data_IF_613043433078
#
_entry.id   IF_613043433078
#
_cell.length_a   1.000
_cell.length_b   1.000
_cell.length_c   1.000
_cell.angle_alpha   90.00
_cell.angle_beta   90.00
_cell.angle_gamma   90.00
#
_symmetry.space_group_name_H-M   'P 1'
#
loop_
_entity.id
_entity.type
_entity.pdbx_description
1 polymer ?
#
# COMPACT_ATOMS: atom_id res chain seq x y z
N UNK A 1 -5.67 1.26 -16.79
CA UNK A 1 -5.74 1.76 -18.28
C UNK A 1 -4.31 1.67 -19.06
N UNK A 2 -4.36 1.13 -20.12
CA UNK A 2 -3.25 0.78 -21.12
C UNK A 2 -3.38 1.92 -21.70
N UNK A 3 -2.26 3.23 -20.90
CA UNK A 3 -1.95 4.18 -21.59
C UNK A 3 -0.55 3.22 -22.73
N UNK A 4 -1.19 3.59 -24.19
CA UNK A 4 0.00 2.93 -24.85
C UNK A 4 1.49 3.69 -25.16
N UNK A 5 2.36 2.55 -25.57
CA UNK A 5 3.45 3.00 -25.45
C UNK A 5 3.26 3.93 -26.80
N UNK A 6 3.00 3.70 -27.22
CA UNK A 6 2.75 5.21 -28.64
C UNK A 6 1.99 6.44 -27.77
N UNK A 7 1.35 5.99 -27.20
CA UNK A 7 0.71 7.87 -26.46
C UNK A 7 1.81 7.92 -25.29
N UNK A 8 2.68 7.62 -25.30
CA UNK A 8 3.39 7.77 -23.91
C UNK A 8 4.56 8.73 -24.75
N UNK A 9 5.12 7.77 -25.81
CA UNK A 9 6.14 8.63 -26.89
C UNK A 9 6.02 9.61 -27.19
N UNK A 10 4.18 9.80 -28.19
CA UNK A 10 3.91 11.08 -28.71
C UNK A 10 3.79 12.00 -27.09
N UNK A 11 3.53 11.57 -26.15
CA UNK A 11 3.52 12.76 -24.65
C UNK A 11 4.70 13.41 -24.48
N UNK A 12 5.57 12.41 -25.08
CA UNK A 12 6.78 13.09 -24.61
C UNK A 12 7.59 14.08 -25.36
N UNK A 13 7.17 13.53 -26.98
CA UNK A 13 7.51 14.31 -27.41
C UNK A 13 7.09 16.27 -27.68
N UNK A 14 5.82 15.99 -27.14
CA UNK A 14 4.90 17.18 -27.33
C UNK A 14 5.00 18.13 -26.14
N UNK A 15 5.74 17.25 -24.87
CA UNK A 15 6.36 18.51 -23.72
C UNK A 15 7.88 17.67 -23.63
N UNK A 16 8.61 18.98 -23.70
CA UNK A 16 10.30 19.40 -23.47
C UNK A 16 10.48 18.98 -21.89
N UNK A 17 11.27 18.67 -21.68
CA UNK A 17 11.82 18.00 -20.18
C UNK A 17 12.20 18.99 -19.67
N UNK A 18 13.15 20.02 -20.17
CA UNK A 18 13.85 21.10 -19.85
C UNK A 18 12.31 22.34 -19.47
N UNK A 19 11.73 22.54 -19.83
CA UNK A 19 10.20 22.78 -19.92
C UNK A 19 9.85 22.74 -18.32
N UNK A 20 9.11 21.49 -18.22
CA UNK A 20 8.64 20.93 -17.21
C UNK A 20 9.63 21.36 -15.92
N UNK A 21 10.74 20.92 -16.03
CA UNK A 21 11.56 20.62 -14.83
C UNK A 21 12.06 22.46 -14.34
N UNK A 22 12.74 23.22 -15.58
CA UNK A 22 12.85 24.32 -15.29
C UNK A 22 11.75 24.91 -14.35
N UNK A 23 10.37 24.74 -14.15
CA UNK A 23 9.46 25.34 -13.77
C UNK A 23 9.98 25.46 -11.82
N UNK A 24 10.28 23.93 -11.62
CA UNK A 24 11.26 23.78 -10.20
C UNK A 24 12.55 24.20 -10.11
N UNK A 25 13.47 24.09 -10.64
CA UNK A 25 14.76 24.42 -10.80
C UNK A 25 15.49 25.46 -11.88
N UNK A 26 16.56 26.36 -11.22
CA UNK A 26 17.21 26.95 -11.98
C UNK A 26 18.40 26.10 -13.17
N UNK A 27 17.25 26.28 -14.60
CA UNK A 27 18.30 25.39 -15.38
C UNK A 27 19.64 26.61 -16.27
N UNK A 28 20.55 25.77 -16.53
CA UNK A 28 21.61 26.91 -17.65
C UNK A 28 21.97 25.67 -18.20
N UNK A 29 21.76 26.58 -19.90
CA UNK A 29 22.37 26.01 -21.23
C UNK A 29 23.92 25.34 -20.94
N UNK A 30 23.97 24.37 -21.48
CA UNK A 30 25.24 23.31 -21.57
C UNK A 30 25.72 22.39 -23.10
N UNK A 31 25.74 23.42 -23.60
CA UNK A 31 25.97 22.46 -25.41
C UNK A 31 24.04 22.16 -25.51
N UNK A 32 24.53 20.82 -26.09
CA UNK A 32 23.04 20.53 -25.94
C UNK A 32 22.20 20.08 -24.76
N UNK A 33 22.62 19.97 -23.95
CA UNK A 33 22.42 19.75 -22.49
C UNK A 33 21.94 21.12 -21.76
N UNK A 34 21.04 20.15 -20.71
CA UNK A 34 20.75 21.48 -19.45
C UNK A 34 21.37 21.20 -18.47
N UNK A 35 22.06 22.24 -17.69
CA UNK A 35 22.25 21.66 -15.97
C UNK A 35 21.93 22.60 -15.01
N UNK A 36 21.71 21.81 -13.85
CA UNK A 36 20.95 22.46 -12.64
C UNK A 36 21.54 21.99 -11.53
N UNK A 37 20.81 22.51 -9.90
CA UNK A 37 21.31 21.59 -9.14
C UNK A 37 19.77 21.08 -8.93
N UNK A 38 20.20 19.87 -8.16
CA UNK A 38 19.44 18.54 -8.62
C UNK A 38 17.64 19.07 -7.65
N UNK A 39 16.65 18.28 -8.11
CA UNK A 39 15.68 18.84 -7.02
C UNK A 39 15.53 17.85 -6.24
N UNK A 40 15.82 16.49 -6.28
CA UNK A 40 15.81 15.34 -5.38
C UNK A 40 16.89 15.10 -4.34
N UNK A 41 17.79 16.10 -4.02
CA UNK A 41 18.80 16.00 -3.44
C UNK A 41 19.25 17.33 -2.59
N UNK A 42 20.16 17.45 -2.16
CA UNK A 42 20.69 18.65 -1.46
C UNK A 42 22.19 18.82 -2.13
N UNK A 43 22.12 20.27 -2.94
CA UNK A 43 23.77 19.76 -3.33
C UNK A 43 23.85 21.64 -3.63
N UNK A 44 25.10 22.02 -3.64
CA UNK A 44 25.44 23.76 -3.99
C UNK A 44 25.81 24.21 -5.45
N UNK A 45 26.51 22.65 -6.40
CA UNK A 45 26.95 22.41 -7.21
C UNK A 45 26.08 22.24 -8.29
N UNK A 46 26.36 22.52 -9.83
CA UNK A 46 25.40 21.94 -10.62
C UNK A 46 25.48 20.21 -10.78
N UNK A 47 24.86 19.35 -10.74
CA UNK A 47 25.18 17.41 -10.71
C UNK A 47 24.10 17.08 -11.72
N UNK A 48 22.60 18.39 -12.30
CA UNK A 48 21.60 17.35 -12.42
C UNK A 48 21.68 17.81 -14.18
N UNK A 49 21.55 16.84 -15.14
CA UNK A 49 21.89 17.11 -16.42
C UNK A 49 20.19 16.89 -16.91
N UNK A 50 19.57 17.74 -18.06
CA UNK A 50 18.63 17.65 -18.92
C UNK A 50 18.83 17.10 -20.21
N UNK A 51 18.54 16.78 -21.37
CA UNK A 51 18.82 16.60 -22.64
C UNK A 51 17.35 15.93 -23.44
N UNK A 52 16.61 17.47 -23.66
CA UNK A 52 15.58 17.72 -24.39
C UNK A 52 15.29 16.02 -25.69
N UNK A 53 16.88 16.45 -26.29
CA UNK A 53 17.04 15.32 -27.51
C UNK A 53 16.64 13.55 -27.14
N UNK A 54 17.34 13.62 -25.97
CA UNK A 54 17.32 12.05 -25.61
C UNK A 54 15.98 11.73 -24.64
N UNK A 55 15.25 12.96 -24.40
CA UNK A 55 14.44 12.78 -23.00
C UNK A 55 14.35 12.59 -21.82
N UNK A 56 15.58 12.82 -21.32
CA UNK A 56 15.85 12.11 -20.21
C UNK A 56 16.63 12.96 -19.47
N UNK A 57 16.78 13.27 -17.99
CA UNK A 57 17.08 13.62 -17.15
C UNK A 57 18.41 12.97 -16.50
N UNK A 58 19.23 13.38 -15.87
CA UNK A 58 20.42 12.36 -15.13
C UNK A 58 21.04 13.45 -14.00
N UNK A 59 20.79 12.46 -12.60
CA UNK A 59 21.84 13.19 -11.64
C UNK A 59 22.91 12.63 -11.51
N UNK A 60 24.09 13.29 -11.60
CA UNK A 60 25.34 12.97 -11.30
C UNK A 60 26.01 12.91 -10.00
N UNK A 61 25.31 13.37 -8.51
CA UNK A 61 25.33 13.69 -7.23
C UNK A 61 24.71 12.24 -6.90
N UNK A 62 23.23 12.22 -7.28
CA UNK A 62 22.17 11.30 -6.82
C UNK A 62 21.93 10.36 -7.07
N UNK A 63 22.39 10.14 -8.71
CA UNK A 63 22.09 8.92 -9.59
C UNK A 63 20.49 8.85 -9.95
N UNK A 64 19.80 10.16 -9.51
CA UNK A 64 18.39 10.21 -9.91
C UNK A 64 18.33 10.41 -11.65
N UNK A 65 17.60 9.58 -12.30
CA UNK A 65 17.59 9.29 -13.70
C UNK A 65 15.89 8.74 -13.94
N UNK A 66 15.44 9.72 -15.30
CA UNK A 66 13.90 9.32 -15.96
C UNK A 66 13.53 10.07 -16.78
N UNK A 67 12.08 10.31 -17.16
CA UNK A 67 11.78 10.79 -17.98
C UNK A 67 10.90 11.82 -17.75
N UNK A 68 10.02 12.62 -18.62
CA UNK A 68 9.12 13.87 -18.01
C UNK A 68 7.79 13.11 -17.04
N UNK A 69 7.75 11.91 -17.47
CA UNK A 69 6.90 10.98 -16.32
C UNK A 69 7.08 10.80 -15.34
N UNK A 70 8.64 10.23 -15.23
CA UNK A 70 9.02 9.85 -14.02
C UNK A 70 9.26 10.77 -13.05
N UNK A 71 9.90 12.16 -13.58
CA UNK A 71 10.02 13.62 -12.83
C UNK A 71 8.39 13.96 -12.51
N UNK A 72 7.83 14.11 -12.86
CA UNK A 72 6.20 14.85 -12.77
C UNK A 72 5.81 13.97 -11.31
N UNK A 73 6.03 12.43 -11.54
CA UNK A 73 5.49 11.27 -10.68
C UNK A 73 6.53 11.68 -9.48
N UNK A 74 7.54 11.77 -9.60
CA UNK A 74 8.55 11.61 -8.09
C UNK A 74 8.42 12.90 -7.48
N UNK A 75 8.80 14.10 -8.25
CA UNK A 75 8.65 15.35 -7.34
C UNK A 75 7.03 16.23 -6.91
N UNK A 76 6.58 15.52 -7.66
CA UNK A 76 4.46 15.60 -7.84
C UNK A 76 4.16 14.42 -6.38
N UNK A 77 4.75 13.68 -6.01
CA UNK A 77 4.45 12.37 -5.24
C UNK A 77 3.04 11.99 -5.95
N UNK A 78 2.89 12.13 -7.19
CA UNK A 78 1.54 12.07 -8.47
C UNK A 78 1.88 10.36 -8.96
N UNK A 79 0.64 9.82 -8.77
CA UNK A 79 0.19 8.68 -9.03
C UNK A 79 0.12 8.44 -10.96
N UNK A 80 1.27 7.64 -11.71
CA UNK A 80 1.38 7.12 -12.77
C UNK A 80 0.17 8.15 -13.61
N UNK A 81 -1.15 7.76 -13.69
CA UNK A 81 -2.37 8.57 -14.37
C UNK A 81 -2.48 9.67 -13.99
N UNK A 82 -2.20 10.14 -12.90
CA UNK A 82 -2.23 11.62 -12.68
C UNK A 82 -1.34 12.44 -13.06
N UNK A 83 0.09 12.24 -13.33
CA UNK A 83 1.40 12.72 -14.11
C UNK A 83 0.92 12.36 -15.60
N UNK A 84 0.64 11.63 -16.32
CA UNK A 84 -0.46 11.03 -17.90
C UNK A 84 -1.36 12.22 -17.95
N UNK A 85 -2.05 12.25 -17.39
CA UNK A 85 -3.44 13.87 -17.21
C UNK A 85 -3.02 14.86 -17.60
N UNK A 86 -2.39 15.23 -16.23
CA UNK A 86 -1.54 16.91 -16.29
C UNK A 86 -0.69 17.06 -17.30
N UNK A 87 0.23 16.19 -17.48
CA UNK A 87 1.66 16.15 -18.76
C UNK A 87 0.45 16.53 -20.04
N UNK A 88 -0.96 15.56 -20.26
CA UNK A 88 -1.54 15.60 -21.93
C UNK A 88 -2.19 16.88 -21.42
N UNK A 89 -3.13 17.30 -20.47
CA UNK A 89 -3.10 18.84 -20.16
C UNK A 89 -2.14 19.87 -20.78
N UNK A 90 -1.21 19.75 -20.48
CA UNK A 90 -0.32 20.77 -21.14
C UNK A 90 0.37 20.27 -22.53
N UNK A 91 0.20 19.49 -22.96
CA UNK A 91 0.55 19.18 -24.17
C UNK A 91 -0.82 19.15 -25.20
N UNK A 92 -1.78 19.47 -25.00
CA UNK A 92 -3.42 19.76 -25.56
C UNK A 92 -3.62 18.60 -25.95
N UNK A 93 -3.10 17.23 -25.59
CA UNK A 93 -3.45 15.76 -25.98
C UNK A 93 -4.56 15.40 -24.96
N UNK A 94 -5.27 14.63 -25.59
CA UNK A 94 -6.55 14.15 -25.32
C UNK A 94 -5.86 12.59 -24.80
N UNK A 95 -5.86 12.12 -23.20
CA UNK A 95 -5.47 10.78 -23.04
C UNK A 95 -6.67 10.27 -23.50
N UNK A 96 -6.42 8.63 -23.56
CA UNK A 96 -6.87 7.97 -24.66
C UNK A 96 -8.14 7.96 -23.47
N UNK A 97 -9.37 7.83 -24.33
CA UNK A 97 -10.79 7.14 -23.12
C UNK A 97 -10.67 5.73 -23.33
N UNK A 98 -11.01 4.95 -22.05
CA UNK A 98 -10.99 3.68 -21.70
C UNK A 98 -12.14 2.95 -22.59
N UNK A 99 -11.47 1.99 -23.34
CA UNK A 99 -12.74 0.92 -23.89
C UNK A 99 -13.82 0.51 -22.90
N UNK A 100 -15.53 0.13 -23.95
CA UNK A 100 -16.57 0.04 -22.83
C UNK A 100 -16.04 -1.09 -21.44
N UNK A 101 -15.12 -2.12 -22.03
CA UNK A 101 -14.47 -3.27 -21.26
C UNK A 101 -13.43 -2.64 -20.09
N UNK A 102 -12.31 -1.88 -20.52
CA UNK A 102 -12.10 -0.79 -18.93
C UNK A 102 -12.61 -0.46 -18.55
N UNK A 103 -14.04 0.58 -19.00
CA UNK A 103 -14.61 1.65 -17.98
C UNK A 103 -15.70 0.12 -17.16
N UNK A 104 -16.02 -1.02 -17.52
CA UNK A 104 -16.50 -1.62 -16.26
C UNK A 104 -15.56 -2.48 -15.83
N UNK A 105 -14.32 -2.71 -15.91
CA UNK A 105 -13.09 -2.72 -15.09
C UNK A 105 -13.00 -1.93 -13.89
N UNK A 106 -12.92 -0.58 -14.39
CA UNK A 106 -12.70 0.63 -13.19
C UNK A 106 -14.07 0.87 -12.46
N UNK A 107 -15.27 0.79 -12.98
CA UNK A 107 -16.52 0.52 -12.02
C UNK A 107 -16.82 -0.46 -11.22
N UNK A 108 -15.77 -1.84 -11.97
CA UNK A 108 -15.92 -2.70 -11.06
C UNK A 108 -15.11 -2.23 -10.10
N UNK A 109 -13.88 -2.11 -10.11
CA UNK A 109 -12.87 -1.81 -8.96
C UNK A 109 -12.93 -0.66 -7.91
N UNK A 110 -13.72 0.38 -8.45
CA UNK A 110 -14.71 1.64 -7.59
C UNK A 110 -15.31 0.80 -6.81
N UNK A 111 -16.23 0.45 -7.26
CA UNK A 111 -17.27 -0.59 -6.41
C UNK A 111 -16.31 -1.72 -5.25
N UNK A 112 -15.92 -2.20 -5.68
CA UNK A 112 -15.15 -3.29 -4.89
C UNK A 112 -14.74 -2.34 -3.72
N UNK A 113 -13.74 -1.20 -4.10
CA UNK A 113 -13.06 -0.55 -3.40
C UNK A 113 -13.95 0.40 -1.76
N UNK A 114 -15.02 0.80 -2.72
CA UNK A 114 -16.24 1.29 -1.99
C UNK A 114 -16.91 0.52 -0.83
N UNK A 115 -16.88 -0.80 -1.60
CA UNK A 115 -17.50 -1.87 -0.32
C UNK A 115 -16.59 -2.21 0.68
N UNK A 116 -14.76 -2.24 0.64
CA UNK A 116 -14.14 -2.05 1.39
C UNK A 116 -14.05 -1.30 2.27
N UNK A 117 -14.11 -0.07 1.97
CA UNK A 117 -14.07 0.99 3.04
C UNK A 117 -15.49 1.36 3.66
N UNK A 118 -16.45 0.93 3.44
CA UNK A 118 -18.06 1.24 3.98
C UNK A 118 -17.72 0.01 4.87
N UNK A 119 -16.93 -1.30 4.86
CA UNK A 119 -16.93 -2.36 5.80
C UNK A 119 -15.77 -2.18 7.04
N UNK A 120 -14.73 -1.58 6.35
CA UNK A 120 -13.85 -1.01 7.26
C UNK A 120 -14.90 -0.01 8.80
N UNK A 121 -15.39 0.80 7.65
CA UNK A 121 -16.14 1.85 8.69
C UNK A 121 -17.33 1.30 9.75
N UNK A 122 -18.07 0.31 9.07
CA UNK A 122 -18.63 -0.96 9.41
C UNK A 122 -17.71 -1.63 11.27
N UNK A 123 -16.60 -1.87 10.85
CA UNK A 123 -15.75 -2.68 12.05
C UNK A 123 -15.36 -1.38 13.04
N UNK A 124 -15.09 -0.37 12.23
CA UNK A 124 -14.93 0.65 13.68
C UNK A 124 -15.71 1.08 14.70
N UNK A 125 -17.36 1.08 13.58
CA UNK A 125 -18.36 1.28 14.70
C UNK A 125 -19.02 0.05 15.52
N UNK A 126 -18.29 -0.73 15.26
CA UNK A 126 -18.61 -2.17 16.37
C UNK A 126 -17.51 -2.27 17.18
N UNK A 127 -16.37 -1.85 16.85
CA UNK A 127 -15.38 -1.55 17.66
C UNK A 127 -15.61 -0.69 18.90
N UNK A 128 -16.29 0.67 18.34
CA UNK A 128 -16.28 1.81 19.25
C UNK A 128 -18.18 1.74 20.05
N UNK A 129 -18.90 0.82 19.28
CA UNK A 129 -20.52 0.36 20.32
C UNK A 129 -20.05 0.10 21.56
N UNK A 130 -20.64 0.75 22.47
CA UNK A 130 -20.72 0.35 24.05
C UNK A 130 -20.67 -0.85 24.65
N UNK A 131 -21.85 -1.86 23.34
CA UNK A 131 -22.08 -2.75 23.73
C UNK A 131 -20.68 -4.00 23.81
N UNK A 132 -19.83 -3.82 23.04
CA UNK A 132 -18.44 -4.11 22.42
C UNK A 132 -17.68 -3.64 23.14
N UNK A 133 -17.83 -2.90 24.95
CA UNK A 133 -16.66 -2.80 25.37
C UNK A 133 -15.34 -3.52 26.01
N UNK A 134 -15.68 -4.63 26.09
CA UNK A 134 -14.46 -5.72 26.38
C UNK A 134 -13.80 -6.09 25.36
N UNK A 135 -14.46 -5.91 23.91
CA UNK A 135 -13.20 -5.94 22.88
C UNK A 135 -12.57 -4.62 22.69
N UNK A 136 -12.93 -3.59 23.35
CA UNK A 136 -12.44 -2.68 22.83
C UNK A 136 -11.24 -2.24 24.14
N UNK A 137 -11.28 -2.99 25.77
CA UNK A 137 -10.90 -3.00 26.38
C UNK A 137 -9.32 -4.24 26.21
N UNK A 138 -9.84 -5.58 25.60
CA UNK A 138 -9.28 -6.19 24.76
C UNK A 138 -7.76 -5.77 23.59
N UNK A 139 -8.54 -4.88 22.83
CA UNK A 139 -7.72 -4.51 22.30
C UNK A 139 -6.62 -2.90 22.71
N UNK A 140 -7.12 -2.24 23.88
CA UNK A 140 -6.24 -1.42 24.96
C UNK A 140 -5.26 -2.15 25.72
N UNK A 141 -5.52 -3.57 26.16
CA UNK A 141 -4.63 -4.53 27.02
C UNK A 141 -3.69 -4.83 25.99
N UNK A 142 -3.80 -5.08 24.82
CA UNK A 142 -2.72 -5.44 23.60
C UNK A 142 -1.89 -4.15 23.23
N UNK A 143 -2.16 -3.51 23.83
CA UNK A 143 -0.85 -2.14 23.60
C UNK A 143 -2.11 -1.20 22.22
N UNK A 144 -2.64 -1.35 21.62
CA UNK A 144 -3.54 -0.34 20.72
C UNK A 144 -3.82 0.82 21.53
N UNK A 145 -3.38 2.09 21.64
CA UNK A 145 -4.17 3.13 22.58
C UNK A 145 -5.10 3.59 21.14
N UNK A 146 -5.73 4.36 21.54
CA UNK A 146 -7.18 4.93 20.83
C UNK A 146 -6.82 5.47 20.03
N UNK A 147 -5.85 6.52 20.07
CA UNK A 147 -5.59 7.23 18.99
C UNK A 147 -4.53 6.45 17.49
N UNK A 148 -4.14 5.15 17.82
CA UNK A 148 -3.71 4.02 17.44
C UNK A 148 -5.39 3.39 16.58
N UNK A 149 -5.82 3.03 17.13
CA UNK A 149 -7.32 2.62 17.22
C UNK A 149 -7.56 3.62 15.58
N UNK A 150 -7.57 5.02 16.00
CA UNK A 150 -8.56 5.27 14.73
C UNK A 150 -7.28 5.74 13.81
N UNK A 151 -6.31 6.33 14.12
CA UNK A 151 -5.00 6.50 13.16
C UNK A 151 -5.39 4.97 11.66
N UNK A 152 -4.95 4.08 12.54
CA UNK A 152 -4.72 2.43 11.54
C UNK A 152 -6.47 2.45 11.40
N UNK A 153 -7.74 2.79 12.16
CA UNK A 153 -8.87 2.11 11.74
C UNK A 153 -9.30 1.12 12.41
N UNK A 154 -8.60 0.51 12.84
CA UNK A 154 -8.56 -0.79 13.85
C UNK A 154 -10.08 -0.76 13.95
N UNK A 155 -11.09 -1.88 13.68
CA UNK A 155 -12.00 -2.27 14.02
C UNK A 155 -12.42 -3.72 14.75
N UNK A 156 -13.51 -4.24 15.03
CA UNK A 156 -14.12 -4.99 15.57
C UNK A 156 -14.51 -5.97 14.67
N UNK A 157 -14.82 -7.09 13.97
CA UNK A 157 -15.75 -8.41 13.73
C UNK A 157 -16.65 -9.31 14.05
N UNK A 158 -17.88 -8.85 14.69
CA UNK A 158 -18.29 -9.51 15.55
C UNK A 158 -18.46 -10.87 14.81
N UNK A 159 -18.89 -11.78 15.69
CA UNK A 159 -19.54 -13.36 15.46
C UNK A 159 -20.59 -13.98 14.97
N UNK A 160 -21.54 -12.07 14.49
CA UNK A 160 -22.44 -12.64 13.50
C UNK A 160 -22.69 -13.53 12.08
N UNK A 161 -23.25 -14.33 11.60
CA UNK A 161 -22.38 -14.80 10.42
C UNK A 161 -22.89 -13.65 9.40
N UNK A 162 -24.59 -12.92 9.86
CA UNK A 162 -25.03 -11.95 8.18
C UNK A 162 -24.48 -10.84 8.46
N UNK A 163 -24.23 -10.43 9.77
CA UNK A 163 -24.38 -9.20 10.28
C UNK A 163 -23.06 -7.76 9.35
N UNK A 164 -21.92 -8.09 9.18
CA UNK A 164 -21.13 -7.39 7.57
C UNK A 164 -22.22 -7.46 6.13
N UNK A 165 -22.39 -8.81 5.89
CA UNK A 165 -23.55 -8.54 4.62
C UNK A 165 -24.61 -7.96 4.71
N UNK A 166 -25.61 -7.96 5.61
CA UNK A 166 -26.58 -7.20 6.22
C UNK A 166 -26.43 -6.00 5.78
N UNK A 167 -25.23 -5.56 6.54
CA UNK A 167 -24.81 -3.83 6.74
C UNK A 167 -24.70 -3.93 5.13
N UNK A 168 -23.57 -4.31 4.29
CA UNK A 168 -23.14 -4.03 3.42
C UNK A 168 -24.16 -3.90 1.90
N UNK A 169 -25.20 -4.78 2.21
CA UNK A 169 -26.81 -5.33 1.49
C UNK A 169 -27.37 -4.28 1.60
N UNK A 170 -27.49 -3.81 2.55
CA UNK A 170 -28.32 -2.40 3.23
C UNK A 170 -27.92 -0.81 2.24
N UNK A 171 -26.68 -1.00 2.03
CA UNK A 171 -25.69 -0.25 0.82
C UNK A 171 -25.87 -0.75 -0.17
N UNK A 172 -26.55 -1.37 -0.82
CA UNK A 172 -26.84 -2.01 -2.39
C UNK A 172 -25.65 -2.53 -2.72
N UNK A 173 -25.30 -3.29 -2.51
CA UNK A 173 -23.45 -4.25 -2.67
C UNK A 173 -24.08 -5.65 -2.45
N UNK A 174 -23.69 -6.05 -4.02
CA UNK A 174 -24.52 -7.34 -4.31
C UNK A 174 -23.66 -8.52 -3.25
N UNK A 175 -24.28 -10.05 -3.23
CA UNK A 175 -23.48 -11.25 -2.43
C UNK A 175 -21.73 -10.72 -3.32
N UNK A 176 -21.88 -11.00 -4.95
CA UNK A 176 -20.95 -11.28 -5.46
C UNK A 176 -19.66 -9.80 -5.35
N UNK A 177 -20.15 -9.04 -5.38
CA UNK A 177 -18.73 -7.43 -5.01
C UNK A 177 -18.53 -8.25 -3.57
N UNK A 178 -19.47 -8.33 -2.46
CA UNK A 178 -18.88 -8.74 -1.15
C UNK A 178 -17.84 -9.92 -0.94
N UNK A 179 -18.23 -11.45 -2.09
CA UNK A 179 -17.34 -12.15 -1.86
C UNK A 179 -16.02 -11.77 -2.80
N UNK A 180 -16.04 -10.59 -3.65
CA UNK A 180 -14.99 -10.39 -4.92
C UNK A 180 -14.10 -9.46 -4.12
N UNK A 181 -14.36 -8.77 -3.14
CA UNK A 181 -13.57 -7.95 -2.08
C UNK A 181 -13.61 -8.86 -0.99
N UNK A 182 -13.62 -10.08 -0.88
CA UNK A 182 -13.26 -11.37 -0.01
C UNK A 182 -13.29 -10.81 1.42
N UNK A 183 -14.89 -10.01 1.69
CA UNK A 183 -15.36 -9.80 2.73
C UNK A 183 -16.13 -10.69 3.06
N UNK A 184 -17.01 -11.81 1.75
CA UNK A 184 -17.94 -12.35 2.41
C UNK A 184 -17.48 -14.19 2.03
N UNK A 185 -18.34 -15.01 2.14
CA UNK A 185 -18.24 -16.54 1.44
C UNK A 185 -19.87 -17.19 1.24
N UNK A 186 -19.66 -17.67 0.35
CA UNK A 186 -20.59 -18.39 -0.24
C UNK A 186 -21.32 -19.21 1.02
N UNK A 187 -22.50 -19.96 0.96
CA UNK A 187 -22.91 -20.69 2.05
C UNK A 187 -22.93 -22.04 1.27
N UNK A 188 -22.40 -23.28 2.09
CA UNK A 188 -22.19 -24.59 1.18
C UNK A 188 -23.72 -25.52 1.36
N UNK A 189 -24.62 -24.53 2.36
CA UNK A 189 -25.71 -25.62 2.76
C UNK A 189 -27.15 -24.50 2.00
N UNK A 190 -26.63 -23.77 0.63
CA UNK A 190 -27.82 -22.77 0.49
C UNK A 190 -27.61 -21.54 1.28
N UNK A 191 -28.66 -20.29 1.14
CA UNK A 191 -28.93 -19.43 1.36
C UNK A 191 -27.89 -18.23 1.64
N UNK A 192 -27.04 -17.78 0.18
CA UNK A 192 -26.50 -16.48 0.50
C UNK A 192 -25.11 -16.54 0.71
N UNK A 193 -24.84 -15.54 0.92
CA UNK A 193 -23.61 -15.28 1.61
C UNK A 193 -23.36 -14.98 3.06
N UNK A 194 -22.09 -15.20 3.70
CA UNK A 194 -21.81 -15.07 5.08
C UNK A 194 -20.71 -14.32 5.23
N UNK A 195 -20.22 -13.10 6.46
CA UNK A 195 -19.30 -12.57 6.97
C UNK A 195 -17.64 -13.35 7.09
N UNK A 196 -16.63 -12.94 6.31
CA UNK A 196 -15.61 -13.76 6.21
C UNK A 196 -14.71 -14.26 7.63
N UNK A 197 -14.64 -12.67 7.81
CA UNK A 197 -14.36 -12.35 9.03
C UNK A 197 -15.16 -12.30 10.49
N UNK A 198 -14.96 -12.64 11.42
CA UNK A 198 -15.47 -13.06 12.45
C UNK A 198 -15.20 -12.82 14.01
N UNK A 199 -15.85 -12.81 15.03
CA UNK A 199 -14.88 -13.08 16.40
C UNK A 199 -13.60 -12.27 16.13
N UNK A 200 -13.06 -11.53 15.53
CA UNK A 200 -11.67 -10.85 14.89
C UNK A 200 -11.75 -9.21 15.23
N UNK A 201 -10.55 -8.88 15.94
CA UNK A 201 -10.15 -7.34 16.28
C UNK A 201 -9.54 -7.15 14.15
N UNK A 202 -9.55 -6.54 13.50
CA UNK A 202 -9.81 -6.03 12.20
C UNK A 202 -8.40 -5.48 11.80
N UNK A 203 -7.66 -5.30 11.15
CA UNK A 203 -6.71 -4.36 10.54
C UNK A 203 -6.98 -4.52 9.52
N UNK A 204 -7.19 -2.86 8.99
CA UNK A 204 -7.26 -3.06 7.64
C UNK A 204 -6.02 -2.74 6.81
N UNK A 205 -5.50 -3.35 5.68
CA UNK A 205 -4.66 -2.81 4.56
C UNK A 205 -4.97 -2.15 3.75
N UNK A 206 -4.14 -0.88 3.76
CA UNK A 206 -3.84 -0.52 2.61
C UNK A 206 -3.13 -0.58 1.12
N UNK A 207 -3.52 0.47 -0.29
CA UNK A 207 -2.53 0.26 -0.87
C UNK A 207 -1.77 1.75 -0.75
N UNK A 208 -0.51 1.79 -1.48
CA UNK A 208 0.19 3.27 -1.22
C UNK A 208 -0.45 4.29 -1.09
N UNK A 209 -1.91 4.97 -1.47
CA UNK A 209 -2.93 5.58 -1.54
C UNK A 209 -3.20 5.74 0.09
N UNK A 210 -3.52 4.95 0.95
CA UNK A 210 -3.28 5.06 2.32
C UNK A 210 -5.14 4.14 1.82
N UNK A 211 -5.59 3.95 0.78
CA UNK A 211 -7.26 3.49 0.52
C UNK A 211 -7.52 1.82 0.78
N UNK A 212 -8.33 1.73 1.60
CA UNK A 212 -8.18 0.16 2.53
C UNK A 212 -8.93 -0.64 1.27
N UNK A 213 -7.93 -1.81 1.03
CA UNK A 213 -8.47 -2.69 -0.32
C UNK A 213 -7.95 -4.28 0.36
N UNK A 214 -8.24 -4.84 1.77
CA UNK A 214 -8.12 -5.95 2.48
C UNK A 214 -7.91 -5.51 3.89
N UNK A 215 -8.02 -6.81 4.67
CA UNK A 215 -7.94 -6.86 6.08
C UNK A 215 -6.94 -7.86 6.05
N UNK A 216 -6.69 -7.84 7.47
CA UNK A 216 -6.02 -8.62 8.29
C UNK A 216 -7.26 -8.89 9.73
N UNK A 217 -7.11 -9.69 10.15
CA UNK A 217 -8.03 -9.86 11.56
C UNK A 217 -7.75 -11.38 12.87
N UNK A 218 -7.64 -10.35 13.58
CA UNK A 218 -7.03 -11.52 14.94
C UNK A 218 -8.19 -11.92 15.15
N UNK A 219 -8.09 -13.52 15.57
CA UNK A 219 -9.41 -13.94 16.74
C UNK A 219 -9.20 -13.39 18.41
N UNK A 220 -10.25 -13.31 18.96
CA UNK A 220 -10.89 -12.71 19.88
C UNK A 220 -10.37 -14.25 20.91
N UNK A 221 -9.78 -13.93 22.16
CA UNK A 221 -9.68 -14.78 23.08
C UNK A 221 -10.70 -15.62 23.60
N UNK A 222 -11.03 -16.57 23.95
CA UNK A 222 -12.40 -17.09 24.19
C UNK A 222 -13.59 -17.11 25.01
N UNK A 223 -13.17 -15.97 25.52
CA UNK A 223 -14.19 -15.68 26.53
C UNK A 223 -14.59 -14.57 26.22
N UNK A 224 -14.13 -14.10 24.80
CA UNK A 224 -14.79 -12.80 24.08
C UNK A 224 -14.79 -13.32 22.86
N UNK A 225 -14.93 -14.59 22.42
CA UNK A 225 -16.00 -15.19 21.09
C UNK A 225 -17.17 -15.86 21.79
N UNK A 226 -18.03 -16.37 20.73
CA UNK A 226 -19.07 -17.10 20.56
C UNK A 226 -18.10 -19.04 20.90
N UNK A 227 -19.31 -19.55 21.37
CA UNK A 227 -18.51 -20.75 21.53
C UNK A 227 -18.52 -21.11 20.33
N UNK A 228 -17.26 -22.27 20.24
CA UNK A 228 -16.94 -23.06 18.16
C UNK A 228 -17.96 -23.68 18.14
N UNK A 229 -18.72 -24.26 17.90
CA UNK A 229 -19.51 -25.80 17.65
C UNK A 229 -18.63 -26.70 16.65
N UNK A 230 -18.29 -27.71 16.78
CA UNK A 230 -17.31 -28.65 16.33
C UNK A 230 -15.80 -28.71 16.44
N UNK A 231 -15.32 -29.67 15.51
CA UNK A 231 -13.57 -29.62 15.70
C UNK A 231 -12.48 -28.94 15.44
N UNK A 232 -13.43 -27.58 14.64
CA UNK A 232 -12.66 -26.26 13.92
C UNK A 232 -12.15 -25.34 15.30
N UNK A 233 -10.26 -25.62 14.66
CA UNK A 233 -9.79 -24.58 15.61
C UNK A 233 -9.26 -23.52 14.47
N UNK A 234 -9.59 -22.24 14.66
CA UNK A 234 -9.56 -21.20 14.07
C UNK A 234 -7.81 -20.13 13.86
N UNK A 235 -7.81 -20.21 13.28
CA UNK A 235 -6.21 -19.47 12.77
C UNK A 235 -6.20 -18.53 13.77
N UNK A 236 -5.20 -18.43 14.48
CA UNK A 236 -5.07 -17.05 15.24
C UNK A 236 -4.60 -15.68 14.65
N UNK A 237 -3.89 -15.25 13.34
CA UNK A 237 -4.61 -14.72 12.40
C UNK A 237 -4.90 -15.09 10.92
N UNK A 238 -5.83 -14.09 10.47
CA UNK A 238 -6.81 -14.35 8.78
C UNK A 238 -6.34 -13.40 7.88
N UNK A 239 -6.09 -13.55 7.35
CA UNK A 239 -5.79 -12.54 5.90
C UNK A 239 -6.73 -12.69 4.85
N UNK A 240 -6.97 -11.58 4.14
CA UNK A 240 -8.07 -11.43 3.00
C UNK A 240 -7.65 -12.15 1.87
N UNK A 241 -8.37 -13.27 0.79
CA UNK A 241 -7.60 -13.81 -0.06
C UNK A 241 -7.24 -12.85 -0.79
N UNK A 242 -6.49 -12.92 -2.21
CA UNK A 242 -6.05 -12.19 -3.09
C UNK A 242 -7.50 -11.75 -4.08
N UNK A 243 -7.54 -10.24 -4.40
CA UNK A 243 -8.63 -9.79 -5.45
C UNK A 243 -7.84 -9.35 -6.58
N UNK A 244 -8.72 -7.91 -7.28
CA UNK A 244 -8.58 -7.27 -7.97
C UNK A 244 -7.80 -6.29 -7.26
N UNK A 245 -8.48 -5.69 -5.78
CA UNK A 245 -7.64 -4.52 -5.10
C UNK A 245 -6.68 -4.70 -4.55
N UNK A 246 -5.96 -6.14 -4.16
CA UNK A 246 -5.55 -7.12 -3.19
C UNK A 246 -4.64 -8.04 -3.56
N UNK A 247 -3.23 -7.80 -3.43
CA UNK A 247 -2.19 -8.72 -3.58
C UNK A 247 -1.19 -9.37 -2.44
N UNK A 248 -1.34 -10.61 -2.00
CA UNK A 248 -0.49 -10.51 -0.61
C UNK A 248 0.78 -10.50 -0.90
N UNK A 249 1.00 -11.05 -1.78
CA UNK A 249 2.60 -11.49 -2.09
C UNK A 249 3.10 -10.12 -2.73
N UNK A 250 2.34 -9.11 -3.07
CA UNK A 250 2.82 -7.77 -3.73
C UNK A 250 2.99 -6.32 -2.69
N UNK A 251 2.14 -6.48 -1.72
CA UNK A 251 1.96 -6.01 -0.68
C UNK A 251 2.37 -5.39 0.44
N UNK A 252 2.56 -4.77 1.25
CA UNK A 252 2.87 -4.89 2.66
C UNK A 252 2.03 -4.17 3.87
N UNK A 253 1.80 -4.56 4.88
CA UNK A 253 1.19 -3.50 5.94
C UNK A 253 1.56 -2.45 6.26
N UNK A 254 0.74 -1.29 6.30
CA UNK A 254 1.50 0.85 6.22
C UNK A 254 2.23 0.83 5.04
N UNK A 255 2.17 0.13 4.16
CA UNK A 255 3.06 0.76 3.45
C UNK A 255 2.71 2.62 2.76
N UNK A 256 1.30 3.01 3.12
CA UNK A 256 1.34 4.31 2.61
C UNK A 256 1.90 5.21 3.80
N UNK A 257 1.99 5.44 4.90
CA UNK A 257 2.53 5.64 5.90
C UNK A 257 4.28 5.22 5.65
N UNK A 258 4.71 4.61 5.78
CA UNK A 258 5.85 4.07 5.86
C UNK A 258 6.42 4.41 4.58
N UNK A 259 5.82 4.48 3.46
CA UNK A 259 6.57 5.38 2.08
C UNK A 259 6.39 6.71 2.86
N UNK A 260 5.51 7.59 2.82
CA UNK A 260 5.64 8.87 2.90
C UNK A 260 6.59 9.20 4.75
N UNK A 261 6.84 8.42 5.09
CA UNK A 261 7.94 8.44 6.30
C UNK A 261 9.50 8.34 6.10
N UNK A 262 9.30 7.27 5.14
CA UNK A 262 10.79 7.00 3.93
C UNK A 262 10.86 8.11 3.30
N UNK A 263 9.88 8.56 2.47
CA UNK A 263 10.29 10.04 2.19
C UNK A 263 10.94 10.78 2.57
N UNK A 264 10.94 10.91 3.87
CA UNK A 264 10.65 12.23 4.92
C UNK A 264 12.55 12.05 5.47
N UNK A 265 13.41 10.71 4.81
CA UNK A 265 14.32 10.35 6.19
C UNK A 265 14.00 9.46 6.97
N UNK A 266 12.95 8.85 7.34
CA UNK A 266 12.61 7.70 8.45
C UNK A 266 13.12 6.66 7.44
N UNK A 267 14.17 5.84 8.71
CA UNK A 267 14.29 3.89 7.75
C UNK A 267 13.54 3.21 8.01
N UNK A 268 13.66 2.42 7.29
CA UNK A 268 12.07 1.31 7.13
C UNK A 268 12.55 0.11 7.52
N UNK A 269 11.74 -0.37 8.77
CA UNK A 269 11.58 -1.67 9.78
C UNK A 269 10.78 -2.45 8.77
N UNK A 270 11.27 -3.70 8.10
CA UNK A 270 10.31 -5.00 7.57
C UNK A 270 10.38 -5.74 9.26
N UNK A 271 9.10 -6.16 9.81
CA UNK A 271 8.53 -7.11 11.23
C UNK A 271 7.95 -8.21 10.70
N UNK A 272 7.62 -9.15 11.82
CA UNK A 272 6.68 -9.88 11.04
C UNK A 272 5.23 -10.05 11.01
N UNK A 273 4.91 -8.60 11.57
CA UNK A 273 2.96 -8.99 11.49
C UNK A 273 2.39 -7.83 12.22
N UNK A 274 1.35 -7.41 12.08
CA UNK A 274 0.85 -6.07 12.25
C UNK A 274 0.83 -5.55 13.02
N UNK A 275 1.24 -6.23 14.25
CA UNK A 275 1.14 -5.42 15.42
C UNK A 275 2.45 -5.04 16.01
N UNK A 276 3.44 -5.70 14.96
CA UNK A 276 4.72 -5.15 15.41
C UNK A 276 5.16 -3.58 15.04
N UNK A 277 4.44 -3.65 13.54
CA UNK A 277 4.21 -2.37 13.30
C UNK A 277 3.86 -1.35 13.67
N UNK A 278 2.96 -2.21 14.21
CA UNK A 278 1.56 -0.55 15.46
C UNK A 278 2.41 -0.27 16.41
N UNK A 279 3.21 -1.25 16.87
CA UNK A 279 4.04 -1.18 17.98
C UNK A 279 4.99 0.29 17.99
N UNK A 280 6.10 -0.18 16.73
CA UNK A 280 6.84 0.60 16.13
C UNK A 280 6.36 2.01 15.51
N UNK A 281 5.46 2.04 15.47
CA UNK A 281 4.59 3.73 14.65
C UNK A 281 4.11 3.75 15.57
N UNK A 282 3.43 3.60 16.79
CA UNK A 282 3.08 4.10 18.21
C UNK A 282 4.59 4.88 19.04
N UNK A 283 5.51 4.03 18.81
CA UNK A 283 6.82 4.79 19.10
C UNK A 283 7.57 5.82 18.27
N UNK A 284 6.98 5.52 17.48
CA UNK A 284 7.57 6.83 16.45
C UNK A 284 8.06 6.17 15.09
N UNK A 285 8.17 5.30 15.08
CA UNK A 285 9.03 4.67 14.12
C UNK A 285 7.97 4.36 12.88
N UNK A 286 7.30 5.83 12.13
CA UNK A 286 6.56 5.18 11.02
C UNK A 286 6.58 4.94 9.83
N UNK A 287 8.46 4.57 9.82
CA UNK A 287 8.29 3.47 8.89
C UNK A 287 8.56 1.85 8.76
N UNK A 288 7.78 1.48 9.38
CA UNK A 288 7.74 0.04 9.64
C UNK A 288 6.75 -0.32 9.05
N UNK A 289 7.10 -1.65 8.50
CA UNK A 289 5.52 -2.57 7.36
C UNK A 289 6.06 -3.83 8.00
N UNK A 290 5.46 -4.65 7.68
CA UNK A 290 4.84 -6.25 7.65
C UNK A 290 4.57 -6.80 6.77
N UNK A 291 4.87 -8.47 6.18
CA UNK A 291 4.39 -9.00 5.22
C UNK A 291 3.24 -9.65 5.42
N UNK A 292 1.69 -9.83 4.95
CA UNK A 292 0.74 -10.03 4.93
C UNK A 292 0.08 -11.60 5.38
N UNK A 293 0.72 -12.26 6.27
CA UNK A 293 0.19 -13.39 7.30
C UNK A 293 1.07 -14.65 6.28
N UNK A 294 2.30 -14.23 5.64
CA UNK A 294 3.44 -15.29 4.90
C UNK A 294 4.45 -14.55 5.63
N UNK A 295 6.43 -15.57 4.57
CA UNK A 295 7.18 -14.91 4.35
C UNK A 295 7.20 -13.98 3.18
N UNK A 296 8.34 -12.87 3.58
CA UNK A 296 8.83 -12.19 2.49
C UNK A 296 8.73 -12.01 1.52
N UNK A 297 8.17 -11.49 0.40
CA UNK A 297 8.40 -12.22 -1.07
C UNK A 297 9.72 -10.98 -1.67
N UNK A 298 9.54 -12.05 -2.98
CA UNK A 298 10.75 -10.65 -3.78
C UNK A 298 10.20 -9.24 -4.29
N UNK A 299 8.62 -9.83 -4.95
CA UNK A 299 7.97 -8.52 -4.89
C UNK A 299 8.24 -7.41 -3.92
N UNK A 300 7.51 -7.90 -2.53
CA UNK A 300 7.82 -7.37 -1.64
C UNK A 300 9.15 -6.21 -1.35
N UNK A 301 10.19 -7.17 -1.61
CA UNK A 301 11.24 -6.87 -1.14
C UNK A 301 11.63 -5.45 -2.03
N UNK A 302 10.95 -5.75 -3.65
CA UNK A 302 11.51 -5.02 -4.05
C UNK A 302 10.07 -3.68 -4.17
N UNK A 303 9.18 -3.60 -3.46
CA UNK A 303 8.60 -2.79 -2.97
C UNK A 303 8.67 -2.09 -1.76
N UNK A 304 9.26 -2.65 -0.46
CA UNK A 304 10.03 -1.61 0.40
C UNK A 304 11.07 -0.92 -0.24
N UNK A 305 12.21 -1.36 -0.70
CA UNK A 305 13.16 -0.97 -1.47
C UNK A 305 12.90 0.70 -2.28
N UNK A 306 11.46 0.34 -2.86
CA UNK A 306 10.92 1.68 -3.97
C UNK A 306 10.70 2.61 -3.00
N UNK A 307 10.24 2.28 -1.78
CA UNK A 307 10.16 3.38 -0.43
C UNK A 307 11.39 4.14 0.03
N UNK A 308 12.51 3.78 -0.08
CA UNK A 308 13.69 4.18 0.42
C UNK A 308 14.17 5.50 -0.88
N UNK A 309 14.00 6.81 -0.82
CA UNK A 309 14.22 7.50 -1.79
C UNK A 309 16.37 7.36 -1.33
N UNK A 310 17.18 6.91 -0.65
CA UNK A 310 18.49 7.27 -0.59
C UNK A 310 19.01 6.40 -1.78
N UNK A 311 20.41 7.06 -1.70
CA UNK A 311 21.00 6.13 -3.17
C UNK A 311 21.38 4.65 -2.71
N UNK A 312 22.04 4.40 -1.43
CA UNK A 312 21.53 2.72 -0.58
C UNK A 312 20.47 2.72 -0.17
N UNK A 313 19.74 1.82 -0.41
CA UNK A 313 18.28 1.34 -0.26
C UNK A 313 18.30 0.14 1.33
N UNK A 314 18.61 0.83 2.03
CA UNK A 314 19.02 -0.24 3.36
C UNK A 314 17.44 -0.72 4.59
N UNK A 315 16.84 -1.18 4.16
CA UNK A 315 16.01 -1.76 4.82
C UNK A 315 16.42 -2.53 6.23
N UNK A 316 15.62 -2.47 7.21
CA UNK A 316 16.11 -2.97 8.57
C UNK A 316 15.14 -4.25 9.07
N UNK A 317 15.62 -5.41 9.11
CA UNK A 317 15.03 -6.63 9.26
C UNK A 317 14.66 -6.64 10.77
N UNK A 318 13.45 -6.29 11.50
CA UNK A 318 13.64 -6.42 12.94
C UNK A 318 12.47 -7.37 13.09
N UNK A 319 12.97 -8.75 13.75
CA UNK A 319 12.03 -9.86 13.58
C UNK A 319 12.09 -10.31 15.31
N UNK A 320 11.44 -11.19 15.77
CA UNK A 320 10.96 -11.54 16.95
C UNK A 320 12.48 -12.06 17.75
N UNK A 321 13.08 -12.07 18.59
CA UNK A 321 14.36 -12.38 19.37
C UNK A 321 14.51 -14.18 19.39
N UNK A 322 13.12 -14.48 19.41
CA UNK A 322 13.18 -16.34 19.51
C UNK A 322 13.37 -17.02 18.15
N UNK A 323 13.69 -18.30 18.40
CA UNK A 323 13.94 -18.89 17.55
C UNK A 323 13.32 -18.73 15.79
N UNK A 324 12.11 -18.97 15.96
CA UNK A 324 11.24 -19.27 14.46
C UNK A 324 11.51 -17.53 13.85
N UNK A 325 11.60 -16.35 14.82
CA UNK A 325 11.70 -14.76 14.10
C UNK A 325 13.29 -14.87 13.33
N UNK A 326 14.20 -15.79 14.55
CA UNK A 326 15.68 -15.73 13.69
C UNK A 326 15.85 -16.31 12.56
N UNK A 327 15.30 -17.54 12.24
CA UNK A 327 14.89 -18.51 11.11
C UNK A 327 13.92 -17.76 9.90
N UNK A 328 13.50 -16.84 10.55
CA UNK A 328 12.63 -16.23 9.75
C UNK A 328 13.18 -15.01 8.95
N UNK A 329 14.06 -14.39 9.85
CA UNK A 329 14.76 -13.28 9.55
C UNK A 329 15.94 -13.69 8.18
N UNK A 330 17.14 -15.35 9.15
CA UNK A 330 17.64 -15.70 8.21
C UNK A 330 16.85 -15.87 6.39
N UNK A 331 15.90 -16.75 6.49
CA UNK A 331 15.21 -16.88 5.08
C UNK A 331 15.00 -15.25 4.50
N UNK A 332 14.73 -14.43 5.00
CA UNK A 332 14.34 -13.15 4.43
C UNK A 332 15.37 -12.88 3.89
N UNK A 333 16.89 -13.15 4.46
CA UNK A 333 18.18 -12.07 4.29
C UNK A 333 18.23 -13.09 3.15
N UNK A 334 18.12 -14.59 2.72
CA UNK A 334 18.87 -15.77 1.86
C UNK A 334 17.67 -15.37 0.41
N UNK A 335 16.49 -14.92 0.21
CA UNK A 335 15.99 -14.27 -0.26
C UNK A 335 16.47 -12.67 -0.83
N UNK A 336 16.64 -12.00 0.19
CA UNK A 336 17.19 -10.82 -0.56
C UNK A 336 18.71 -10.37 -1.47
N UNK A 337 19.17 -11.47 -0.95
CA UNK A 337 20.82 -11.80 -1.20
C UNK A 337 21.18 -11.35 -2.67
N UNK A 338 20.43 -12.54 -3.66
CA UNK A 338 20.27 -12.79 -5.05
C UNK A 338 19.77 -11.65 -5.61
N UNK A 339 18.79 -10.74 -5.09
CA UNK A 339 18.62 -9.60 -5.41
C UNK A 339 19.07 -8.26 -5.49
N UNK A 340 20.51 -8.49 -4.65
CA UNK A 340 21.12 -7.32 -4.26
C UNK A 340 21.42 -6.48 -6.02
N UNK A 341 22.49 -5.68 -5.90
CA UNK A 341 22.49 -4.67 -7.11
C UNK A 341 23.21 -3.54 -6.46
N UNK A 342 23.77 -2.29 -7.36
CA UNK A 342 23.87 -1.12 -7.42
C UNK A 342 22.96 -0.48 -6.33
N UNK A 343 23.08 -0.31 -5.42
CA UNK A 343 22.38 0.90 -4.30
C UNK A 343 21.37 0.50 -3.49
N UNK A 344 21.44 -1.22 -3.97
CA UNK A 344 20.39 -2.21 -2.80
C UNK A 344 21.28 -3.07 -2.03
N UNK A 345 20.67 -2.96 -0.71
CA UNK A 345 21.28 -3.82 0.89
C UNK A 345 20.11 -4.74 1.14
N UNK A 346 20.39 -5.59 2.04
CA UNK A 346 20.02 -6.44 2.43
C UNK A 346 20.33 -6.18 4.35
#
# INVERSE_FOLDING_TARGET
MSITPQFKEELRQRVRLSDVIGKKVKLTRAGVEFKGCCPFHHEKTPSFTVNDQKQFYHCFGCGAHGDVITFVMEMGNLPFMEAIEALAAQAGMQVPKPTPQEQEKYKKFDRLLKCSQEAAKWFMDKLHDPRNKEVKNYALERGLSEDIMQSFRIGYAPGEMEGLTAHLASLGFTDQEMVEASLARKSKKGGGVYGFFRDRLMFPVTDGRGRIVAFGGRILPDHLKKPETGDYTPAKYMNSSDTILFHKGRMVFNESIARAAAGKGAPVFITEGYMDVIALVQAGFHGAVAPLGTALTEDQIRLVWSMIPDEIKEPYICFDGDEAGRRAATRSIDRMLPMLGPGLSA
#
